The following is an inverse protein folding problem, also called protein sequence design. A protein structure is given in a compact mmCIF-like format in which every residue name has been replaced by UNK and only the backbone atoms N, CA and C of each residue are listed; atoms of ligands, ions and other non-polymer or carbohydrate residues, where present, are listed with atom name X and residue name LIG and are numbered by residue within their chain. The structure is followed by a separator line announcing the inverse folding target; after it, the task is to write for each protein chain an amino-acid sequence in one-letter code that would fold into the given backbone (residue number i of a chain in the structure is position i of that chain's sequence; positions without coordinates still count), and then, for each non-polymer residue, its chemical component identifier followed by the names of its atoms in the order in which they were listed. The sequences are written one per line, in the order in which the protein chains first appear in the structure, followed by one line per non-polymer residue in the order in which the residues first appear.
data_IF_766542109883
#
_entry.id   IF_766542109883
#
_cell.length_a   1.000
_cell.length_b   1.000
_cell.length_c   1.000
_cell.angle_alpha   90.00
_cell.angle_beta   90.00
_cell.angle_gamma   90.00
#
_symmetry.space_group_name_H-M   'P 1'
#
loop_
_entity.id
_entity.type
_entity.pdbx_description
1 polymer ?
#
# COMPACT_ATOMS: atom_id res chain seq x y z
N UNK A 1 75.24 17.68 34.74
CA UNK A 1 75.63 18.58 36.05
C UNK A 1 74.17 18.44 36.98
N UNK A 2 74.58 18.12 38.11
CA UNK A 2 72.69 17.76 39.39
C UNK A 2 72.13 17.58 38.93
N UNK A 3 71.27 16.32 39.39
CA UNK A 3 70.88 15.70 41.21
C UNK A 3 69.66 15.73 41.40
N UNK A 4 69.63 14.71 41.38
CA UNK A 4 67.93 13.78 42.44
C UNK A 4 66.88 14.36 43.43
N UNK A 5 65.77 13.99 42.94
CA UNK A 5 65.25 13.52 44.96
C UNK A 5 64.29 12.83 43.90
N UNK A 6 64.38 11.75 44.60
CA UNK A 6 63.62 10.40 44.67
C UNK A 6 62.22 11.02 46.02
N UNK A 7 61.01 11.04 46.00
CA UNK A 7 59.73 10.77 47.09
C UNK A 7 58.99 9.84 46.95
N UNK A 8 59.19 8.98 47.37
CA UNK A 8 58.20 7.86 47.66
C UNK A 8 57.26 7.80 48.82
N UNK A 9 55.99 8.10 48.17
CA UNK A 9 54.86 8.05 49.36
C UNK A 9 53.81 6.91 49.13
N UNK A 10 54.01 6.13 50.15
CA UNK A 10 52.99 5.08 50.61
C UNK A 10 51.57 5.58 50.97
N UNK A 11 50.84 5.42 49.99
CA UNK A 11 49.18 5.68 50.50
C UNK A 11 48.67 4.35 50.50
N UNK A 12 48.44 4.19 52.08
CA UNK A 12 47.62 2.90 52.08
C UNK A 12 46.02 2.96 51.56
N UNK A 13 45.45 1.83 50.86
CA UNK A 13 43.86 2.39 50.25
C UNK A 13 43.24 1.20 51.54
N UNK A 14 42.47 2.07 52.21
CA UNK A 14 41.39 1.35 52.88
C UNK A 14 40.69 0.49 51.75
N UNK A 15 40.04 -0.58 51.40
CA UNK A 15 39.01 -1.36 50.99
C UNK A 15 38.00 -1.26 51.82
N UNK A 16 36.99 -0.24 51.01
CA UNK A 16 35.59 -0.24 52.11
C UNK A 16 35.10 -1.17 51.26
N UNK A 17 34.02 -2.59 51.01
CA UNK A 17 33.38 -3.07 50.92
C UNK A 17 32.11 -2.89 50.93
N UNK A 18 31.72 -1.49 50.17
CA UNK A 18 30.07 -1.11 50.18
C UNK A 18 29.45 -2.06 49.10
N UNK A 19 28.71 -3.53 49.63
CA UNK A 19 27.29 -3.73 49.14
C UNK A 19 26.61 -2.91 48.73
N UNK A 20 26.50 -2.28 47.63
CA UNK A 20 25.81 -1.23 46.79
C UNK A 20 24.23 -2.27 46.55
N UNK A 21 23.87 -2.70 47.15
CA UNK A 21 22.15 -2.99 45.92
C UNK A 21 22.08 -2.56 45.21
N UNK A 22 22.15 -2.98 43.63
CA UNK A 22 22.07 -2.24 42.86
C UNK A 22 20.60 -2.90 42.15
N UNK A 23 19.47 -1.48 42.35
CA UNK A 23 18.21 -1.82 41.85
C UNK A 23 18.23 -2.49 40.68
N UNK A 24 17.57 -3.59 40.80
CA UNK A 24 17.93 -4.40 39.03
C UNK A 24 16.66 -3.35 38.46
N UNK A 25 17.57 -2.82 37.34
CA UNK A 25 17.03 -1.91 36.22
C UNK A 25 16.17 -2.84 35.32
N UNK A 26 14.57 -2.90 35.62
CA UNK A 26 14.09 -3.75 34.80
C UNK A 26 13.88 -2.82 33.67
N UNK A 27 14.54 -3.90 33.03
CA UNK A 27 14.52 -3.65 31.37
C UNK A 27 13.27 -3.09 30.53
N UNK A 28 13.09 -2.10 30.36
CA UNK A 28 12.01 -2.08 29.90
C UNK A 28 11.71 -3.19 28.30
N UNK A 29 10.57 -4.00 28.69
CA UNK A 29 10.22 -4.85 27.54
C UNK A 29 10.03 -4.19 26.52
N UNK A 30 11.09 -4.81 25.52
CA UNK A 30 10.98 -4.23 24.07
C UNK A 30 9.44 -4.46 23.40
N UNK A 31 8.85 -3.43 23.77
CA UNK A 31 7.76 -3.32 22.81
C UNK A 31 7.62 -3.66 21.50
N UNK A 32 7.67 -4.69 20.73
CA UNK A 32 7.91 -4.90 19.42
C UNK A 32 6.90 -4.17 19.19
N UNK A 33 7.40 -3.35 18.05
CA UNK A 33 6.19 -2.13 17.39
C UNK A 33 5.20 -3.65 16.41
N UNK A 34 4.07 -2.56 16.46
CA UNK A 34 2.87 -3.44 16.67
C UNK A 34 3.16 -4.22 14.52
N UNK A 35 2.48 -5.66 14.72
CA UNK A 35 2.80 -6.08 13.12
C UNK A 35 2.03 -5.32 12.62
N UNK A 36 2.38 -4.77 11.50
CA UNK A 36 1.89 -3.93 10.36
C UNK A 36 0.83 -5.30 10.02
N UNK A 37 -0.51 -4.55 8.88
CA UNK A 37 -1.54 -5.58 8.66
C UNK A 37 -1.07 -6.25 7.72
N UNK A 38 -1.71 -7.43 7.88
CA UNK A 38 -1.37 -8.97 7.15
C UNK A 38 -2.03 -8.76 5.79
N UNK A 39 -1.06 -8.29 4.44
CA UNK A 39 -1.60 -8.00 3.61
C UNK A 39 -2.03 -9.27 2.60
N UNK A 40 -2.73 -9.53 2.03
CA UNK A 40 -3.32 -10.53 1.02
C UNK A 40 -2.58 -10.63 -0.12
N UNK A 41 -2.42 -11.68 -0.10
CA UNK A 41 -1.53 -12.51 -1.48
C UNK A 41 -2.00 -12.79 -2.79
N UNK A 42 -1.77 -12.73 -3.65
CA UNK A 42 -2.07 -13.79 -4.94
C UNK A 42 -2.07 -14.96 -4.60
N UNK A 43 -3.38 -16.04 -4.66
CA UNK A 43 -3.41 -16.90 -4.54
C UNK A 43 -2.20 -18.24 -4.87
N UNK A 44 -2.55 -17.66 -6.71
CA UNK A 44 -1.57 -18.11 -7.40
C UNK A 44 0.05 -17.63 -7.37
N UNK A 45 0.71 -17.92 -8.13
CA UNK A 45 2.33 -17.83 -9.17
C UNK A 45 1.31 -16.02 -9.69
N UNK A 46 2.15 -15.09 -9.70
CA UNK A 46 1.80 -13.76 -9.81
C UNK A 46 1.13 -13.94 -11.23
N UNK A 47 0.18 -13.70 -11.60
CA UNK A 47 -0.83 -13.76 -12.60
C UNK A 47 -0.75 -12.94 -13.84
N UNK A 48 -0.61 -13.48 -15.12
CA UNK A 48 -0.65 -12.39 -16.45
C UNK A 48 -1.56 -11.05 -16.26
N UNK A 49 -1.07 -10.11 -16.36
CA UNK A 49 -1.86 -8.88 -16.68
C UNK A 49 -2.02 -8.69 -17.71
N UNK A 50 -3.11 -7.97 -18.46
CA UNK A 50 -3.54 -6.65 -19.23
C UNK A 50 -4.35 -5.45 -19.00
N UNK A 51 -3.76 -4.06 -19.84
CA UNK A 51 -4.53 -3.30 -19.62
C UNK A 51 -4.83 -2.45 -20.95
N UNK A 52 -6.08 -1.61 -20.01
CA UNK A 52 -7.02 -0.93 -21.40
C UNK A 52 -7.12 0.42 -21.09
N UNK A 53 -6.96 1.08 -21.71
CA UNK A 53 -7.28 3.00 -21.60
C UNK A 53 -8.62 2.94 -22.23
N UNK A 54 -9.43 3.88 -21.64
CA UNK A 54 -10.57 4.58 -22.48
C UNK A 54 -10.34 5.97 -22.00
N UNK A 55 -10.55 6.75 -23.27
CA UNK A 55 -11.32 8.21 -23.23
C UNK A 55 -11.94 8.46 -23.34
N UNK A 56 -13.04 8.80 -22.62
CA UNK A 56 -13.88 9.81 -22.65
C UNK A 56 -14.09 11.42 -23.05
N UNK A 57 -14.47 11.95 -24.14
CA UNK A 57 -14.17 12.75 -24.38
C UNK A 57 -15.30 14.18 -23.34
N UNK A 58 -15.48 14.63 -23.18
CA UNK A 58 -16.25 16.10 -22.73
C UNK A 58 -17.67 15.73 -23.46
N UNK A 59 -18.70 15.19 -23.57
CA UNK A 59 -19.71 15.09 -24.60
C UNK A 59 -20.09 13.49 -24.53
N UNK A 60 -21.66 13.32 -24.47
CA UNK A 60 -21.84 12.15 -25.14
C UNK A 60 -21.87 11.84 -26.22
N UNK A 61 -20.58 10.89 -26.20
CA UNK A 61 -20.09 9.86 -27.43
C UNK A 61 -20.05 8.58 -27.09
N UNK A 62 -19.84 7.68 -27.92
CA UNK A 62 -19.53 6.12 -27.78
C UNK A 62 -18.06 6.10 -27.13
N UNK A 63 -17.62 5.45 -26.00
CA UNK A 63 -16.10 5.12 -25.76
C UNK A 63 -15.08 4.27 -26.68
N UNK A 64 -14.50 5.53 -26.78
CA UNK A 64 -13.24 5.03 -27.93
C UNK A 64 -12.79 3.78 -26.79
N UNK A 65 -12.52 2.89 -26.99
CA UNK A 65 -11.56 1.92 -26.26
C UNK A 65 -10.58 1.52 -27.36
N UNK A 66 -9.18 1.96 -26.66
CA UNK A 66 -8.18 1.83 -27.24
C UNK A 66 -7.38 0.52 -27.20
N UNK A 67 -6.81 -0.12 -28.45
CA UNK A 67 -6.51 -1.41 -28.02
C UNK A 67 -5.63 -1.92 -26.68
N UNK A 68 -5.37 -2.86 -26.20
CA UNK A 68 -4.49 -3.78 -24.97
C UNK A 68 -3.34 -3.16 -25.16
N UNK A 69 -2.72 -2.07 -24.07
CA UNK A 69 -2.02 -2.02 -23.78
C UNK A 69 -0.80 -3.26 -23.43
N UNK A 70 0.41 -2.86 -23.37
CA UNK A 70 1.40 -4.44 -23.44
C UNK A 70 1.21 -3.61 -21.87
N UNK A 71 1.97 -4.76 -20.69
CA UNK A 71 2.45 -4.14 -19.25
C UNK A 71 3.67 -4.66 -19.57
N UNK A 72 4.37 -3.53 -19.65
CA UNK A 72 6.10 -3.51 -19.26
C UNK A 72 6.57 -3.81 -17.88
N UNK A 73 6.48 -5.45 -17.65
CA UNK A 73 7.05 -6.08 -16.10
C UNK A 73 6.22 -5.12 -14.84
N UNK A 74 4.69 -5.79 -15.03
CA UNK A 74 3.44 -5.36 -14.11
C UNK A 74 3.56 -3.49 -14.15
N UNK A 75 4.07 -2.84 -15.01
CA UNK A 75 3.92 -1.43 -14.90
C UNK A 75 3.36 -0.82 -16.18
N UNK A 76 2.06 -0.07 -16.39
CA UNK A 76 1.41 0.37 -17.25
C UNK A 76 1.26 2.18 -17.29
N UNK A 77 1.37 2.62 -18.30
CA UNK A 77 1.15 4.23 -17.75
C UNK A 77 0.27 4.70 -19.13
N UNK A 78 -0.32 5.85 -18.95
CA UNK A 78 -1.61 6.37 -19.32
C UNK A 78 -1.33 8.00 -19.31
N UNK A 79 -1.80 8.69 -20.64
CA UNK A 79 -1.89 10.30 -19.74
C UNK A 79 -3.19 10.75 -19.59
N UNK A 80 -3.36 11.33 -18.35
CA UNK A 80 -4.18 11.72 -17.59
C UNK A 80 -4.72 13.76 -17.86
N UNK A 81 -5.50 14.14 -18.37
CA UNK A 81 -5.56 15.63 -18.97
C UNK A 81 -6.49 16.10 -18.23
N UNK A 82 -6.30 17.13 -17.40
CA UNK A 82 -6.99 18.33 -16.79
C UNK A 82 -8.47 18.04 -17.58
N UNK A 83 -9.81 18.08 -16.59
CA UNK A 83 -11.05 18.04 -17.27
C UNK A 83 -10.92 17.12 -18.12
N UNK A 84 -10.94 16.70 -18.57
CA UNK A 84 -11.31 15.37 -19.23
C UNK A 84 -11.48 14.09 -18.60
N UNK A 85 -12.01 13.07 -18.95
CA UNK A 85 -12.29 11.86 -17.95
C UNK A 85 -11.53 10.66 -19.04
N UNK A 86 -10.77 10.26 -18.16
CA UNK A 86 -9.95 9.12 -18.79
C UNK A 86 -9.40 8.20 -17.47
N UNK A 87 -9.71 6.68 -18.32
CA UNK A 87 -9.61 5.53 -17.09
C UNK A 87 -8.83 4.62 -17.95
N UNK A 88 -7.98 3.77 -17.02
CA UNK A 88 -7.15 2.49 -17.28
C UNK A 88 -8.18 1.69 -16.84
N UNK A 89 -8.59 0.48 -17.30
CA UNK A 89 -8.45 -0.74 -16.82
C UNK A 89 -7.26 -1.87 -16.40
N UNK A 90 -7.54 -2.38 -15.67
CA UNK A 90 -6.21 -3.64 -15.83
C UNK A 90 -6.89 -4.60 -15.22
N UNK A 91 -7.17 -6.11 -16.14
CA UNK A 91 -7.27 -7.39 -15.70
C UNK A 91 -6.01 -8.22 -15.28
N UNK A 92 -6.33 -9.95 -15.15
CA UNK A 92 -5.44 -11.01 -14.88
C UNK A 92 -5.95 -11.76 -15.46
N UNK A 93 -5.30 -13.05 -15.90
CA UNK A 93 -6.04 -14.21 -16.13
C UNK A 93 -5.29 -15.21 -15.34
N UNK A 94 -6.42 -15.91 -14.14
CA UNK A 94 -6.26 -16.61 -13.54
C UNK A 94 -5.44 -17.82 -14.09
N UNK A 95 -4.37 -18.11 -13.08
CA UNK A 95 -4.15 -19.83 -13.50
C UNK A 95 -4.73 -20.84 -13.12
N UNK A 96 -6.17 -20.68 -11.95
CA UNK A 96 -6.64 -21.66 -11.59
C UNK A 96 -8.13 -22.07 -12.75
N UNK A 97 -8.64 -21.19 -13.25
CA UNK A 97 -9.51 -20.94 -14.40
C UNK A 97 -9.59 -20.78 -15.75
N UNK A 98 -8.19 -20.34 -15.59
CA UNK A 98 -7.85 -19.61 -17.31
C UNK A 98 -8.30 -18.66 -17.60
N UNK A 99 -9.56 -17.92 -16.64
CA UNK A 99 -10.01 -16.70 -17.26
C UNK A 99 -9.82 -15.35 -16.73
N UNK A 100 -10.33 -14.81 -17.04
CA UNK A 100 -10.37 -13.12 -17.43
C UNK A 100 -10.70 -12.78 -16.35
N UNK A 101 -9.81 -11.95 -15.18
CA UNK A 101 -11.01 -11.33 -14.27
C UNK A 101 -10.33 -9.46 -13.92
N UNK A 102 -11.09 -8.66 -13.27
CA UNK A 102 -10.92 -7.83 -13.44
C UNK A 102 -9.82 -7.58 -12.01
N UNK A 103 -8.63 -6.50 -11.98
CA UNK A 103 -8.09 -6.48 -10.98
C UNK A 103 -8.08 -4.86 -10.54
N UNK A 104 -7.92 -3.76 -11.25
CA UNK A 104 -8.10 -2.50 -11.39
C UNK A 104 -8.80 -1.70 -12.19
N UNK A 105 -9.99 -0.68 -11.58
CA UNK A 105 -9.58 0.66 -12.58
C UNK A 105 -9.80 1.76 -11.77
N UNK A 106 -9.07 2.50 -12.34
CA UNK A 106 -8.58 3.76 -12.06
C UNK A 106 -9.14 4.97 -13.17
N UNK A 107 -10.06 5.93 -12.54
CA UNK A 107 -10.34 7.23 -13.20
C UNK A 107 -9.70 8.75 -12.63
N UNK A 108 -9.13 8.92 -13.59
CA UNK A 108 -8.80 10.71 -13.18
C UNK A 108 -9.97 11.20 -14.33
N UNK A 109 -10.14 12.46 -13.66
CA UNK A 109 -11.01 13.60 -14.12
C UNK A 109 -10.21 14.94 -13.78
N UNK A 110 -9.55 15.07 -13.04
CA UNK A 110 -8.86 16.68 -13.40
C UNK A 110 -8.14 16.62 -11.97
N UNK A 111 -7.05 16.12 -12.89
CA UNK A 111 -5.89 16.34 -11.72
C UNK A 111 -5.31 17.87 -11.84
N UNK A 112 -4.82 18.58 -10.76
CA UNK A 112 -4.71 19.97 -10.49
C UNK A 112 -3.53 19.90 -10.49
N UNK A 113 -2.62 19.10 -9.48
CA UNK A 113 -1.53 19.53 -9.06
C UNK A 113 -0.33 18.27 -9.16
N UNK A 114 1.02 18.28 -9.73
CA UNK A 114 2.08 17.66 -9.88
C UNK A 114 3.57 18.12 -8.93
N UNK A 115 3.50 17.07 -7.90
CA UNK A 115 4.65 17.62 -7.00
C UNK A 115 5.26 17.82 -7.89
N UNK A 116 7.16 18.71 -7.45
CA UNK A 116 7.71 18.79 -8.30
C UNK A 116 7.80 19.51 -9.64
N UNK A 117 6.17 19.99 -10.13
CA UNK A 117 6.02 20.61 -11.37
C UNK A 117 5.21 21.81 -10.97
N UNK A 118 3.74 21.51 -10.45
CA UNK A 118 3.16 22.59 -9.98
C UNK A 118 1.90 22.33 -10.50
N UNK A 119 0.91 23.53 -10.49
CA UNK A 119 -0.33 23.40 -11.01
C UNK A 119 -0.72 23.48 -12.27
N UNK A 120 -1.75 22.06 -12.65
CA UNK A 120 -1.76 22.24 -13.97
C UNK A 120 -3.34 23.28 -14.64
N UNK A 121 -2.75 23.77 -16.02
CA UNK A 121 -3.81 24.06 -16.58
C UNK A 121 -5.00 23.35 -16.98
N UNK A 122 -6.38 24.02 -17.29
CA UNK A 122 -7.46 22.73 -18.09
C UNK A 122 -6.69 22.64 -19.59
N UNK A 123 -6.65 21.13 -19.59
CA UNK A 123 -6.17 21.15 -21.00
C UNK A 123 -5.10 20.45 -20.99
N UNK A 124 -4.03 20.70 -20.14
CA UNK A 124 -2.62 19.90 -19.51
C UNK A 124 -2.67 18.38 -19.25
N UNK A 125 -1.59 17.73 -19.52
CA UNK A 125 -1.76 16.18 -19.49
C UNK A 125 -0.43 15.89 -18.12
N UNK A 126 -0.90 14.90 -17.05
CA UNK A 126 0.32 14.42 -17.04
C UNK A 126 0.35 12.49 -17.31
N UNK A 127 1.45 12.23 -17.45
CA UNK A 127 1.73 10.91 -17.29
C UNK A 127 1.55 9.93 -15.67
N UNK A 128 0.54 9.45 -15.94
CA UNK A 128 0.63 8.83 -14.48
C UNK A 128 0.74 6.98 -14.93
N UNK A 129 1.53 6.73 -14.04
CA UNK A 129 2.18 5.39 -14.16
C UNK A 129 1.44 4.29 -12.81
N UNK A 130 0.98 3.28 -13.18
CA UNK A 130 0.26 2.21 -11.96
C UNK A 130 1.51 1.27 -12.10
N UNK A 131 1.92 0.64 -11.06
CA UNK A 131 3.16 -0.51 -10.99
C UNK A 131 2.10 -1.79 -9.98
N UNK A 132 1.91 -2.50 -10.26
CA UNK A 132 1.30 -3.86 -9.57
C UNK A 132 2.05 -4.55 -8.78
N UNK A 133 1.80 -4.45 -7.59
CA UNK A 133 2.71 -5.41 -6.85
C UNK A 133 2.50 -6.81 -7.30
N UNK A 134 3.41 -7.62 -7.15
CA UNK A 134 3.94 -9.24 -7.59
C UNK A 134 3.73 -9.96 -6.02
N UNK A 135 3.95 -9.41 -5.47
CA UNK A 135 3.80 -10.09 -3.54
C UNK A 135 2.40 -10.15 -2.70
N UNK A 136 1.40 -9.02 -3.25
CA UNK A 136 0.42 -8.64 -2.48
C UNK A 136 -0.53 -7.94 -3.28
N UNK A 137 -1.96 -7.94 -2.92
CA UNK A 137 -2.63 -7.41 -3.97
C UNK A 137 -2.61 -6.10 -3.67
N UNK A 138 -2.37 -5.23 -4.50
CA UNK A 138 -1.84 -3.75 -4.23
C UNK A 138 -1.05 -3.22 -5.55
N UNK A 139 -1.24 -1.92 -5.53
CA UNK A 139 -0.48 -1.05 -6.32
C UNK A 139 -0.11 0.10 -6.01
N UNK A 140 0.75 0.50 -6.65
CA UNK A 140 1.48 2.29 -6.44
C UNK A 140 1.46 2.90 -7.49
N UNK A 141 0.94 4.00 -7.49
CA UNK A 141 0.41 4.58 -8.18
C UNK A 141 1.30 6.16 -8.71
N UNK A 142 1.77 6.66 -9.79
CA UNK A 142 2.88 7.62 -9.71
C UNK A 142 1.98 8.89 -11.16
N UNK A 143 2.45 9.98 -10.53
CA UNK A 143 3.22 10.53 -9.62
C UNK A 143 2.82 10.33 -8.10
N UNK A 144 3.75 9.99 -7.18
CA UNK A 144 3.36 10.06 -5.80
C UNK A 144 2.65 11.70 -5.44
N UNK A 145 1.64 11.79 -4.38
CA UNK A 145 1.20 12.88 -4.36
C UNK A 145 0.39 13.91 -5.32
N UNK A 146 0.13 13.21 -6.77
CA UNK A 146 -1.03 13.88 -7.55
C UNK A 146 -2.08 14.61 -7.00
N UNK A 147 -2.19 15.67 -6.77
CA UNK A 147 -3.80 16.19 -6.70
C UNK A 147 -5.24 16.25 -7.34
N UNK A 148 -5.78 16.24 -6.71
CA UNK A 148 -7.42 15.98 -7.95
C UNK A 148 -8.44 16.89 -7.26
N UNK A 149 -9.15 17.72 -8.15
CA UNK A 149 -10.07 18.64 -7.96
C UNK A 149 -11.18 18.31 -7.84
N UNK A 150 -11.51 17.09 -8.43
CA UNK A 150 -12.54 15.86 -8.23
C UNK A 150 -11.65 14.92 -8.31
N UNK A 151 -12.01 14.05 -6.64
CA UNK A 151 -11.54 13.06 -6.78
C UNK A 151 -11.26 11.75 -7.75
N UNK A 152 -10.26 11.18 -8.15
CA UNK A 152 -9.89 10.28 -9.05
C UNK A 152 -10.36 8.53 -7.98
N UNK A 153 -11.11 8.28 -9.22
CA UNK A 153 -11.60 6.74 -8.69
C UNK A 153 -11.10 5.66 -8.63
N UNK A 154 -11.00 5.35 -7.42
CA UNK A 154 -10.33 3.56 -7.86
C UNK A 154 -11.06 2.46 -7.19
N UNK A 155 -11.50 1.15 -7.81
CA UNK A 155 -11.38 0.41 -7.48
C UNK A 155 -10.77 -0.97 -8.06
N UNK A 156 -10.40 -1.79 -6.65
CA UNK A 156 -9.53 -2.52 -6.26
C UNK A 156 -9.95 -3.88 -6.53
N UNK A 157 -10.00 -4.78 -7.12
CA UNK A 157 -10.62 -6.31 -6.49
C UNK A 157 -9.27 -7.03 -6.07
N UNK A 158 -9.74 -7.64 -4.91
CA UNK A 158 -9.11 -8.77 -4.66
C UNK A 158 -9.49 -10.20 -4.63
N UNK A 159 -10.24 -10.30 -6.01
CA UNK A 159 -10.59 -12.11 -6.21
C UNK A 159 -9.50 -12.81 -6.37
N UNK A 160 -8.18 -12.08 -6.71
CA UNK A 160 -7.17 -12.42 -7.01
C UNK A 160 -6.41 -13.54 -5.92
N UNK A 161 -6.91 -13.01 -4.77
CA UNK A 161 -6.42 -13.71 -3.39
C UNK A 161 -6.73 -15.31 -3.26
N UNK A 162 -7.91 -15.38 -3.73
CA UNK A 162 -8.62 -16.68 -3.87
C UNK A 162 -9.21 -16.47 -2.43
N UNK A 163 -9.89 -17.75 -1.98
CA UNK A 163 -11.09 -18.24 -0.92
C UNK A 163 -10.64 -18.55 0.49
N UNK A 164 -9.49 -18.73 0.50
CA UNK A 164 -8.44 -19.44 1.54
C UNK A 164 -7.50 -18.18 2.26
N UNK A 165 -8.14 -17.07 2.77
CA UNK A 165 -7.60 -15.51 3.79
C UNK A 165 -6.80 -15.73 4.48
N UNK A 166 -7.19 -17.12 5.29
CA UNK A 166 -6.12 -17.30 6.80
C UNK A 166 -5.16 -18.43 6.09
N UNK A 167 -5.21 -18.32 5.17
CA UNK A 167 -4.22 -19.42 5.24
C UNK A 167 -3.54 -21.14 5.26
N UNK A 168 -4.62 -21.31 5.82
CA UNK A 168 -4.69 -22.78 6.50
C UNK A 168 -4.97 -24.32 5.33
N UNK A 169 -5.03 -23.45 3.90
CA UNK A 169 -5.31 -24.67 3.05
C UNK A 169 -7.06 -24.89 2.83
N UNK A 170 -8.32 -24.19 3.93
CA UNK A 170 -9.30 -24.44 3.66
C UNK A 170 -10.11 -23.32 3.54
N UNK A 171 -10.87 -23.48 2.56
CA UNK A 171 -11.91 -22.31 2.52
C UNK A 171 -13.10 -22.29 2.92
N UNK A 172 -13.41 -21.63 4.17
CA UNK A 172 -14.46 -22.17 4.97
C UNK A 172 -14.97 -20.56 5.20
N UNK A 173 -15.91 -20.70 6.91
CA UNK A 173 -16.68 -19.77 7.31
C UNK A 173 -15.74 -19.01 8.05
N UNK A 174 -14.51 -18.93 8.45
CA UNK A 174 -13.53 -18.26 9.31
C UNK A 174 -12.98 -17.45 8.14
N UNK A 175 -13.12 -17.78 6.87
CA UNK A 175 -12.56 -16.81 5.36
C UNK A 175 -13.37 -15.89 5.41
N UNK A 176 -14.93 -16.33 5.29
CA UNK A 176 -15.88 -15.61 4.96
C UNK A 176 -16.14 -14.49 6.07
N UNK A 177 -15.56 -14.60 7.36
CA UNK A 177 -15.23 -13.67 8.78
C UNK A 177 -14.42 -13.00 8.41
N UNK A 178 -13.79 -13.57 7.90
CA UNK A 178 -11.96 -12.21 7.67
C UNK A 178 -12.62 -11.31 6.33
N UNK A 179 -13.36 -12.10 5.37
CA UNK A 179 -13.14 -11.23 4.61
C UNK A 179 -14.60 -10.17 4.53
N UNK A 180 -15.24 -10.27 4.96
CA UNK A 180 -16.71 -9.64 5.78
C UNK A 180 -16.05 -8.40 6.79
N UNK A 181 -15.59 -9.16 7.61
CA UNK A 181 -15.12 -7.87 9.17
C UNK A 181 -13.79 -7.25 9.41
N UNK A 182 -12.90 -7.95 8.56
CA UNK A 182 -11.34 -7.62 8.56
C UNK A 182 -10.59 -6.87 7.67
N UNK A 183 -11.24 -7.24 6.50
CA UNK A 183 -10.38 -7.33 5.00
C UNK A 183 -10.66 -5.30 4.97
N UNK A 184 -9.70 -4.69 4.31
CA UNK A 184 -9.87 -3.18 4.82
C UNK A 184 -8.95 -2.87 3.29
N UNK A 185 -8.87 -1.54 2.56
CA UNK A 185 -8.22 -0.64 1.89
C UNK A 185 -7.08 -0.23 2.44
N UNK A 186 -6.03 -0.32 2.46
CA UNK A 186 -4.65 0.43 3.05
C UNK A 186 -3.65 1.25 2.27
N UNK A 187 -3.14 2.27 2.47
CA UNK A 187 -2.58 2.89 2.03
C UNK A 187 -1.25 3.84 2.67
N UNK A 188 -0.21 3.95 2.31
CA UNK A 188 1.44 4.53 2.85
C UNK A 188 1.81 5.33 1.63
N UNK A 189 1.98 7.13 2.28
CA UNK A 189 2.59 7.61 1.06
C UNK A 189 3.85 7.57 0.68
N UNK A 190 4.84 6.91 1.89
CA UNK A 190 6.15 7.08 1.16
C UNK A 190 6.43 5.29 1.68
N UNK A 191 7.43 4.81 1.19
CA UNK A 191 7.88 2.87 1.93
C UNK A 191 8.48 3.35 3.10
N UNK A 192 8.81 4.39 3.95
CA UNK A 192 9.69 4.28 4.98
C UNK A 192 7.76 4.75 6.45
N UNK A 193 6.78 5.26 5.25
CA UNK A 193 5.45 5.18 6.45
C UNK A 193 5.10 4.14 6.78
N UNK A 194 4.28 4.07 8.06
CA UNK A 194 3.43 3.41 8.21
C UNK A 194 2.20 3.11 7.68
N UNK A 195 1.18 1.69 7.27
CA UNK A 195 0.57 1.66 6.68
C UNK A 195 -0.96 2.25 7.58
N UNK A 196 -1.62 3.02 6.66
CA UNK A 196 -3.18 3.57 7.53
C UNK A 196 -3.90 2.74 6.44
N UNK A 197 -5.37 2.41 7.51
CA UNK A 197 -6.59 1.46 7.19
C UNK A 197 -7.18 2.63 6.29
N UNK A 198 -7.86 2.89 5.51
CA UNK A 198 -9.17 3.95 5.05
C UNK A 198 -10.50 3.61 4.82
N UNK A 199 -11.04 4.60 4.82
CA UNK A 199 -12.47 3.69 4.65
C UNK A 199 -13.28 3.98 3.18
N UNK A 200 -12.87 2.44 2.87
CA UNK A 200 -13.25 2.22 1.36
C UNK A 200 -14.98 1.46 1.26
N UNK A 201 -15.58 1.78 0.37
CA UNK A 201 -16.61 0.75 -0.02
C UNK A 201 -16.10 -0.53 -0.54
N UNK A 202 -16.12 -1.51 0.48
CA UNK A 202 -16.67 -2.94 0.13
C UNK A 202 -17.69 -3.52 -0.47
N UNK A 203 -17.56 -4.09 -1.82
CA UNK A 203 -18.57 -5.03 -2.19
C UNK A 203 -17.94 -6.45 -2.10
N UNK A 204 -18.73 -7.49 -1.32
CA UNK A 204 -18.10 -8.79 -0.81
C UNK A 204 -18.39 -9.41 -2.32
N UNK A 205 -20.01 -9.17 -2.90
CA UNK A 205 -20.14 -9.90 -4.13
C UNK A 205 -19.35 -9.94 -5.68
N UNK A 206 -18.80 -8.36 -5.19
CA UNK A 206 -17.34 -8.25 -6.46
C UNK A 206 -15.87 -8.33 -6.19
N UNK A 207 -15.81 -8.58 -4.68
CA UNK A 207 -14.71 -8.78 -4.45
C UNK A 207 -13.77 -7.79 -4.34
N UNK A 208 -14.17 -6.62 -3.91
CA UNK A 208 -13.80 -5.24 -4.67
C UNK A 208 -13.91 -3.98 -3.53
N UNK A 209 -13.01 -3.39 -3.20
CA UNK A 209 -12.79 -2.20 -2.59
C UNK A 209 -12.72 -0.64 -3.57
N UNK A 210 -13.59 0.00 -3.31
CA UNK A 210 -14.13 1.16 -4.36
C UNK A 210 -14.12 2.90 -3.08
N UNK A 211 -12.56 3.70 -3.60
CA UNK A 211 -12.13 4.39 -3.09
C UNK A 211 -11.95 5.95 -3.96
N UNK A 212 -12.65 6.82 -3.06
CA UNK A 212 -12.62 8.17 -3.90
C UNK A 212 -11.05 9.20 -3.45
N UNK A 213 -9.89 8.73 -4.67
CA UNK A 213 -8.47 9.38 -4.10
C UNK A 213 -8.28 10.93 -4.34
N UNK A 214 -8.08 11.09 -3.06
CA UNK A 214 -7.79 12.39 -2.80
C UNK A 214 -6.32 13.03 -3.59
N UNK A 215 -5.68 12.10 -3.31
CA UNK A 215 -3.97 11.70 -4.42
C UNK A 215 -3.57 11.06 -4.21
N UNK A 216 -2.35 10.25 -4.97
CA UNK A 216 -2.07 9.98 -5.62
C UNK A 216 -0.57 9.16 -4.31
N UNK A 217 -0.60 7.31 -3.96
CA UNK A 217 0.52 7.22 -3.33
C UNK A 217 0.25 5.47 -3.27
N UNK A 218 0.53 4.63 -2.66
CA UNK A 218 0.45 2.95 -2.40
C UNK A 218 -0.47 2.92 -1.86
N UNK A 219 -1.24 1.37 -2.86
CA UNK A 219 -2.67 0.90 -1.78
C UNK A 219 -2.93 -0.31 -2.05
N UNK A 220 -2.94 -0.99 -0.75
CA UNK A 220 -2.79 -2.82 -0.86
C UNK A 220 -4.26 -2.92 0.12
N UNK A 221 -4.88 -4.24 0.07
CA UNK A 221 -5.90 -4.68 0.60
C UNK A 221 -4.86 -5.76 1.79
N UNK A 222 -5.81 -5.66 3.02
CA UNK A 222 -4.99 -6.40 3.84
C UNK A 222 -5.76 -6.55 5.34
N UNK A 223 -5.60 -7.47 5.82
CA UNK A 223 -6.82 -7.65 6.89
C UNK A 223 -6.54 -6.64 8.33
N UNK A 224 -6.76 -6.11 9.04
CA UNK A 224 -6.80 -5.42 10.28
C UNK A 224 -6.48 -5.97 11.47
N UNK A 225 -5.08 -6.36 12.06
CA UNK A 225 -4.92 -7.02 13.45
C UNK A 225 -5.67 -7.32 14.24
N UNK A 226 -6.16 -8.48 15.15
CA UNK A 226 -7.31 -8.80 15.75
C UNK A 226 -7.01 -7.97 17.31
N UNK A 227 -6.16 -7.07 17.41
CA UNK A 227 -5.93 -6.40 18.35
C UNK A 227 -6.63 -4.99 18.21
N UNK A 228 -7.26 -5.21 17.01
CA UNK A 228 -8.37 -3.68 16.76
C UNK A 228 -9.99 -3.87 17.04
N UNK A 229 -9.71 -5.20 16.86
CA UNK A 229 -11.23 -5.58 17.45
C UNK A 229 -11.84 -5.99 18.61
N UNK A 230 -10.82 -5.88 19.83
CA UNK A 230 -11.14 -6.36 21.11
C UNK A 230 -11.43 -4.98 21.61
N UNK A 231 -11.32 -3.57 21.22
CA UNK A 231 -11.57 -2.16 21.45
C UNK A 231 -12.86 -1.85 21.56
N UNK A 232 -13.97 -2.90 20.68
CA UNK A 232 -15.25 -1.72 20.12
C UNK A 232 -16.38 -2.82 20.93
#
# INVERSE_FOLDING_TARGET
MFVRRSLLVLALALSVARCADQPTAVQPTAVNPPAGPKFLQWADKVPQFTARTSNRPHGSGPMAMTPPLSLDQYVVSFWAVRGQSRSIEINYVSSIDEQKHPFLTLTTTDPTFVPGIGELAVGDSVLITVTIDTTKIGVSLEPSGLQFGAPAQLKLWYGGAGGDLNGDGVVDSTDSQIEAKLLGLWYREDLSDAWTQIGASQSLEEKSFMYALPHFCEYAVAEALMEWAVNW
#
